data_IF_135977161404
#
_entry.id   IF_135977161404
#
_cell.length_a   1.000
_cell.length_b   1.000
_cell.length_c   1.000
_cell.angle_alpha   90.00
_cell.angle_beta   90.00
_cell.angle_gamma   90.00
#
_symmetry.space_group_name_H-M   'P 1'
#
loop_
_entity.id
_entity.type
_entity.pdbx_description
1 polymer ?
#
# COMPACT_ATOMS: atom_id res chain seq x y z
N UNK A 1 2.53 1.80 -5.98
CA UNK A 1 1.82 1.66 -6.48
C UNK A 1 1.52 2.10 -7.99
N UNK A 2 1.54 1.26 -8.79
CA UNK A 2 2.55 1.12 -10.31
C UNK A 2 1.43 2.40 -11.17
N UNK A 3 0.55 3.25 -10.69
CA UNK A 3 -0.44 3.86 -11.39
C UNK A 3 -0.43 5.07 -12.61
N UNK A 4 1.08 5.43 -12.14
CA UNK A 4 1.65 6.49 -13.07
C UNK A 4 2.76 6.28 -13.50
N UNK A 5 3.77 6.68 -14.79
CA UNK A 5 4.51 6.71 -15.18
C UNK A 5 5.96 7.97 -14.81
N UNK A 6 5.24 9.39 -13.73
CA UNK A 6 5.70 9.63 -13.28
C UNK A 6 5.15 9.54 -11.58
N UNK A 7 5.30 9.46 -10.26
CA UNK A 7 5.52 9.25 -10.12
C UNK A 7 5.76 11.09 -9.07
N UNK A 8 4.72 11.39 -8.84
CA UNK A 8 4.75 12.88 -7.52
C UNK A 8 6.09 12.45 -6.48
N UNK A 9 6.68 13.33 -6.44
CA UNK A 9 7.68 13.69 -5.25
C UNK A 9 7.07 14.38 -4.91
N UNK A 10 6.30 13.42 -3.30
CA UNK A 10 5.89 14.13 -2.36
C UNK A 10 6.23 14.71 -1.25
N UNK A 11 6.40 15.60 -0.94
CA UNK A 11 6.48 16.41 0.26
C UNK A 11 6.88 15.84 1.62
N UNK A 12 8.65 15.40 1.82
CA UNK A 12 8.18 14.87 3.44
C UNK A 12 7.68 15.04 4.46
N UNK A 13 7.11 16.29 4.62
CA UNK A 13 6.18 16.98 5.73
C UNK A 13 4.79 16.08 5.39
N UNK A 14 4.05 16.65 4.10
CA UNK A 14 3.20 16.33 3.69
C UNK A 14 2.84 14.71 3.95
N UNK A 15 3.97 13.79 3.74
CA UNK A 15 3.93 12.12 3.99
C UNK A 15 3.84 12.21 5.20
N UNK A 16 4.74 12.85 5.57
CA UNK A 16 4.73 12.33 7.63
C UNK A 16 3.22 12.91 8.32
N UNK A 17 2.28 13.83 7.76
CA UNK A 17 1.34 13.77 8.17
C UNK A 17 0.50 13.42 8.09
N UNK A 18 0.29 12.84 6.73
CA UNK A 18 -0.29 11.82 6.26
C UNK A 18 -0.46 10.35 6.71
N UNK A 19 0.93 10.15 7.15
CA UNK A 19 1.16 8.76 8.32
C UNK A 19 0.29 9.55 9.97
N UNK A 20 0.70 10.06 10.05
CA UNK A 20 -0.28 10.92 11.57
C UNK A 20 -1.44 10.71 11.87
N UNK A 21 -1.87 11.21 10.54
CA UNK A 21 -3.95 10.89 10.26
C UNK A 21 -4.06 9.63 10.01
N UNK A 22 -3.64 8.69 9.33
CA UNK A 22 -4.04 7.39 9.20
C UNK A 22 -3.54 6.11 9.99
N UNK A 23 -2.46 6.70 10.67
CA UNK A 23 -1.75 5.50 11.75
C UNK A 23 -2.88 5.75 13.34
N UNK A 24 -3.49 6.08 13.20
CA UNK A 24 -4.89 6.21 14.63
C UNK A 24 -6.36 5.43 13.87
N UNK A 25 -5.96 4.68 13.00
CA UNK A 25 -7.03 4.04 12.21
C UNK A 25 -6.84 3.05 11.21
N UNK A 26 -5.41 2.24 11.53
CA UNK A 26 -4.78 0.75 11.09
C UNK A 26 -4.03 0.63 12.09
N UNK A 27 -4.21 -0.77 11.84
CA UNK A 27 -3.29 -1.79 12.69
C UNK A 27 -2.49 -2.35 12.28
N UNK A 28 -1.94 -1.92 10.68
CA UNK A 28 -0.54 -2.28 10.14
C UNK A 28 -0.28 -1.43 8.61
N UNK A 29 0.96 -0.94 8.55
CA UNK A 29 1.54 -0.72 7.75
C UNK A 29 2.11 -1.56 6.12
N UNK A 30 1.89 -0.81 5.33
CA UNK A 30 2.32 -1.57 4.07
C UNK A 30 4.02 -0.78 3.87
N UNK A 31 4.91 -1.46 3.85
CA UNK A 31 5.63 -0.91 2.83
C UNK A 31 6.13 -1.92 1.98
N UNK A 32 5.56 -0.77 0.35
CA UNK A 32 5.93 -1.33 -1.21
C UNK A 32 7.29 -1.14 -1.48
N UNK A 33 7.87 -1.80 -2.02
CA UNK A 33 9.17 -1.24 -2.47
C UNK A 33 9.81 -2.09 -3.71
N UNK A 34 10.80 -1.30 -4.56
CA UNK A 34 11.49 -1.98 -5.64
C UNK A 34 12.83 -2.48 -4.52
N UNK A 35 13.85 -3.37 -5.35
CA UNK A 35 14.88 -4.04 -4.76
C UNK A 35 15.93 -2.56 -5.21
N UNK A 36 16.65 -2.21 -4.41
CA UNK A 36 17.72 -1.47 -4.68
C UNK A 36 18.70 -1.82 -5.49
N UNK A 37 18.26 -1.89 -6.76
CA UNK A 37 19.22 -2.89 -8.28
C UNK A 37 20.63 -2.49 -8.34
N UNK A 38 20.40 -0.99 -8.42
CA UNK A 38 21.84 -0.46 -9.06
C UNK A 38 23.27 -0.80 -8.40
N UNK A 39 22.22 -0.64 -6.46
CA UNK A 39 23.28 -1.47 -5.62
C UNK A 39 23.88 -2.51 -5.49
N UNK A 40 22.78 -3.18 -5.61
CA UNK A 40 22.65 -4.90 -5.41
C UNK A 40 23.69 -5.25 -6.69
N UNK A 41 23.60 -4.50 -7.82
CA UNK A 41 24.79 -4.82 -8.61
C UNK A 41 26.13 -4.08 -8.85
N UNK A 42 25.89 -2.92 -7.96
CA UNK A 42 27.21 -2.77 -7.69
C UNK A 42 28.01 -3.53 -6.18
N UNK A 43 27.37 -4.62 -5.65
CA UNK A 43 28.02 -5.54 -4.97
C UNK A 43 27.99 -5.01 -3.86
N UNK A 44 27.13 -4.14 -3.49
CA UNK A 44 26.45 -3.40 -1.92
C UNK A 44 25.56 -4.81 -1.19
N UNK A 45 26.08 -5.11 -0.30
CA UNK A 45 26.16 -5.67 1.06
C UNK A 45 24.13 -5.78 1.22
N UNK A 46 23.21 -6.35 1.04
CA UNK A 46 21.60 -6.05 1.47
C UNK A 46 21.45 -5.78 2.78
N UNK A 47 22.33 -6.24 3.61
CA UNK A 47 21.61 -6.28 4.59
C UNK A 47 22.33 -4.59 5.66
N UNK A 48 23.25 -3.98 4.73
CA UNK A 48 23.36 -2.27 4.74
C UNK A 48 22.58 -1.66 4.32
N UNK A 49 21.84 -2.21 3.07
CA UNK A 49 20.29 -1.50 2.29
C UNK A 49 19.08 -1.31 3.34
N UNK A 50 19.17 -3.14 3.60
CA UNK A 50 17.61 -2.67 4.70
C UNK A 50 18.01 -1.37 5.91
N UNK A 51 19.74 -2.23 7.02
CA UNK A 51 19.52 -0.78 7.47
C UNK A 51 19.56 0.55 7.54
N UNK A 52 20.02 0.88 6.03
CA UNK A 52 20.12 2.40 5.68
C UNK A 52 18.95 3.10 5.22
N UNK A 53 18.19 2.56 4.36
CA UNK A 53 16.92 2.97 3.31
C UNK A 53 16.04 2.17 4.75
N UNK A 54 15.37 1.12 4.94
CA UNK A 54 14.30 -0.12 5.49
C UNK A 54 14.06 0.78 6.51
N UNK A 55 14.89 0.61 7.49
CA UNK A 55 15.07 -0.06 9.36
C UNK A 55 14.28 1.55 9.65
N UNK A 56 14.61 2.43 8.99
CA UNK A 56 14.29 3.78 10.02
C UNK A 56 12.81 3.89 9.59
N UNK A 57 12.28 3.68 8.39
CA UNK A 57 10.90 3.49 8.06
C UNK A 57 9.93 2.86 8.91
N UNK A 58 11.06 1.44 8.45
CA UNK A 58 10.36 0.50 9.67
C UNK A 58 10.08 0.75 10.96
N UNK A 59 11.06 1.51 11.69
CA UNK A 59 11.52 1.74 12.84
C UNK A 59 10.07 3.20 13.27
N UNK A 60 9.81 3.81 12.29
CA UNK A 60 8.64 4.81 12.64
C UNK A 60 7.28 4.49 12.47
N UNK A 61 7.30 3.27 11.69
CA UNK A 61 5.75 2.56 11.42
C UNK A 61 5.77 1.82 12.94
N UNK A 62 6.35 0.96 13.71
CA UNK A 62 7.05 0.12 15.03
C UNK A 62 6.36 1.41 15.96
N UNK A 63 6.92 2.44 15.84
CA UNK A 63 6.87 3.36 17.20
C UNK A 63 5.31 3.78 17.06
N UNK A 64 4.47 3.83 16.31
CA UNK A 64 3.20 4.07 16.07
C UNK A 64 2.30 2.87 16.18
N UNK A 65 2.83 1.49 16.61
CA UNK A 65 1.94 0.53 17.13
C UNK A 65 1.60 -0.54 16.22
N UNK A 66 2.11 0.05 15.07
CA UNK A 66 2.13 -1.11 13.49
C UNK A 66 2.40 -2.30 13.49
N UNK A 67 2.10 -3.06 12.59
CA UNK A 67 2.63 -4.68 12.01
C UNK A 67 3.05 -3.65 10.76
N UNK A 68 3.95 -4.53 10.23
CA UNK A 68 4.64 -4.63 9.24
C UNK A 68 4.70 -5.45 8.32
N UNK A 69 3.86 -5.19 6.91
CA UNK A 69 3.83 -5.79 5.80
C UNK A 69 4.93 -5.54 4.83
N UNK A 70 5.56 -6.22 4.44
CA UNK A 70 6.35 -5.58 3.10
C UNK A 70 6.49 -6.77 1.88
N UNK A 71 5.96 -5.78 1.09
CA UNK A 71 5.75 -6.29 -0.05
C UNK A 71 7.07 -5.96 -1.23
N UNK A 72 8.10 -6.27 -1.81
CA UNK A 72 8.84 -6.33 -2.34
C UNK A 72 8.26 -6.70 -3.96
N UNK A 73 8.94 -5.59 -4.36
CA UNK A 73 8.09 -5.59 -6.23
C UNK A 73 8.90 -5.53 -7.11
N UNK A 74 10.09 -6.94 -7.59
CA UNK A 74 11.19 -6.75 -8.32
C UNK A 74 11.18 -6.23 -9.29
N UNK A 75 10.28 -6.33 -10.07
CA UNK A 75 9.74 -4.93 -11.49
C UNK A 75 9.63 -3.55 -11.28
N UNK A 76 9.11 -2.97 -12.39
CA UNK A 76 9.34 -1.82 -12.51
C UNK A 76 8.05 -1.46 -11.75
N UNK A 77 7.74 -1.04 -10.22
CA UNK A 77 6.34 -0.30 -9.76
C UNK A 77 5.44 0.31 -10.22
N UNK A 78 6.49 0.93 -11.54
CA UNK A 78 5.27 2.36 -12.00
C UNK A 78 5.33 1.93 -13.48
N UNK A 79 6.02 0.69 -14.25
CA UNK A 79 5.77 0.32 -15.54
C UNK A 79 6.15 -1.02 -15.63
N UNK A 80 4.32 -1.77 -15.24
CA UNK A 80 4.57 -2.82 -15.32
C UNK A 80 4.56 -3.74 -16.57
N UNK A 81 4.72 -3.27 -17.73
CA UNK A 81 5.10 -3.70 -19.26
C UNK A 81 6.85 -3.87 -19.18
N UNK A 82 8.09 -3.50 -18.47
CA UNK A 82 9.24 -3.37 -18.68
C UNK A 82 9.86 -3.92 -17.29
N UNK A 83 11.17 -3.71 -17.65
CA UNK A 83 12.20 -4.09 -16.30
C UNK A 83 12.04 -2.95 -15.53
N UNK A 84 12.91 -3.15 -14.03
CA UNK A 84 13.15 -2.00 -13.33
C UNK A 84 14.31 -1.02 -14.03
N UNK A 85 14.05 0.21 -14.37
CA UNK A 85 14.82 1.32 -14.73
C UNK A 85 16.49 0.92 -14.67
N UNK A 86 16.79 0.40 -13.10
CA UNK A 86 17.87 -0.04 -12.60
C UNK A 86 18.65 -1.09 -13.33
N UNK A 87 18.03 -1.88 -13.59
CA UNK A 87 18.26 -2.98 -14.74
C UNK A 87 18.52 -3.14 -16.32
N UNK A 88 17.11 -2.10 -16.63
CA UNK A 88 17.41 -1.87 -18.35
C UNK A 88 18.72 -1.04 -18.77
N UNK A 89 19.41 -0.16 -18.05
CA UNK A 89 19.96 0.95 -18.25
C UNK A 89 21.27 -0.03 -17.61
N UNK A 90 21.73 -1.49 -16.45
CA UNK A 90 22.70 -2.11 -16.78
C UNK A 90 22.90 -3.32 -17.80
N UNK A 91 21.64 -3.53 -18.75
CA UNK A 91 21.60 -4.64 -19.53
C UNK A 91 21.07 -5.37 -19.13
N UNK A 92 20.57 -5.69 -17.74
CA UNK A 92 19.89 -7.15 -16.98
C UNK A 92 18.59 -7.13 -17.00
N UNK A 93 18.19 -8.65 -16.83
CA UNK A 93 16.48 -8.41 -17.21
C UNK A 93 16.71 -9.59 -15.52
N UNK A 94 15.59 -9.50 -14.96
CA UNK A 94 14.43 -9.77 -14.07
C UNK A 94 14.75 -11.74 -14.18
N UNK A 95 14.54 -12.15 -15.22
CA UNK A 95 14.69 -13.10 -15.80
C UNK A 95 16.00 -14.14 -15.95
N UNK A 96 16.92 -13.21 -15.70
CA UNK A 96 18.57 -13.41 -15.16
C UNK A 96 18.66 -14.34 -13.84
N UNK A 97 18.88 -15.68 -14.02
CA UNK A 97 18.97 -16.86 -13.17
C UNK A 97 20.28 -15.65 -11.46
N UNK A 98 21.26 -14.60 -12.20
CA UNK A 98 22.23 -14.09 -10.97
C UNK A 98 21.47 -12.70 -10.52
N UNK A 99 20.92 -12.06 -10.89
CA UNK A 99 19.38 -10.86 -10.85
C UNK A 99 18.32 -11.98 -9.79
N UNK A 100 17.74 -12.74 -10.18
CA UNK A 100 17.25 -13.32 -8.85
C UNK A 100 17.45 -13.81 -7.93
N UNK A 101 18.99 -14.25 -8.09
CA UNK A 101 19.84 -14.49 -6.53
C UNK A 101 20.23 -13.38 -5.74
N UNK A 102 20.39 -12.04 -6.56
CA UNK A 102 20.64 -10.85 -5.95
C UNK A 102 19.32 -9.70 -5.39
N UNK A 103 18.33 -10.40 -5.66
CA UNK A 103 16.42 -10.27 -5.15
C UNK A 103 15.86 -10.86 -4.16
N UNK A 104 16.69 -12.57 -4.07
CA UNK A 104 16.21 -13.27 -2.98
C UNK A 104 17.43 -13.46 -1.77
N UNK A 105 18.52 -12.89 -2.06
CA UNK A 105 19.29 -12.76 -0.97
C UNK A 105 19.00 -12.20 0.28
N UNK A 106 18.61 -12.97 1.50
CA UNK A 106 18.19 -12.39 2.80
C UNK A 106 18.23 -11.00 2.80
N UNK A 107 16.97 -10.18 2.65
CA UNK A 107 16.84 -8.57 3.13
C UNK A 107 15.77 -9.52 3.95
N UNK A 108 16.99 -9.64 5.49
CA UNK A 108 16.43 -10.13 6.96
C UNK A 108 15.10 -9.37 7.07
N UNK A 109 13.96 -9.22 6.89
CA UNK A 109 12.83 -9.07 7.55
C UNK A 109 12.70 -10.19 8.60
N UNK A 110 13.42 -10.09 9.63
CA UNK A 110 12.89 -11.20 10.74
C UNK A 110 11.48 -11.26 11.65
N UNK A 111 10.52 -11.97 11.18
CA UNK A 111 9.50 -12.12 12.14
C UNK A 111 9.46 -13.81 12.29
N UNK A 112 9.62 -14.49 12.92
CA UNK A 112 8.67 -15.82 13.13
C UNK A 112 7.01 -15.76 13.87
N UNK A 113 6.47 -15.23 13.25
CA UNK A 113 5.04 -15.57 13.52
C UNK A 113 4.63 -17.54 13.78
N UNK A 114 4.32 -17.92 14.42
CA UNK A 114 4.04 -19.43 15.03
C UNK A 114 2.20 -19.34 14.63
N UNK A 115 2.40 -19.62 13.84
CA UNK A 115 1.18 -19.56 13.10
C UNK A 115 0.50 -21.18 13.47
N UNK A 116 -0.11 -21.51 14.25
CA UNK A 116 -0.50 -23.18 14.67
C UNK A 116 -1.93 -22.83 14.36
N UNK A 117 -2.21 -23.50 13.32
CA UNK A 117 -3.27 -24.46 12.55
C UNK A 117 -3.50 -24.19 11.68
N UNK A 118 -3.86 -25.30 10.20
CA UNK A 118 -3.56 -25.72 9.01
C UNK A 118 -5.39 -25.41 8.62
N UNK A 119 -6.01 -25.05 9.23
CA UNK A 119 -7.60 -25.02 8.63
C UNK A 119 -8.71 -24.13 8.82
N UNK A 120 -8.19 -23.35 9.06
CA UNK A 120 -9.11 -21.97 8.91
C UNK A 120 -8.74 -20.87 7.49
N UNK A 121 -8.76 -20.69 6.73
CA UNK A 121 -8.56 -19.97 5.21
C UNK A 121 -9.10 -18.05 6.20
N UNK A 122 -8.43 -17.70 6.91
CA UNK A 122 -8.46 -16.69 6.80
C UNK A 122 -8.70 -15.28 5.86
N UNK A 123 -10.03 -15.45 5.54
CA UNK A 123 -10.18 -14.29 3.90
C UNK A 123 -9.23 -12.89 4.28
N UNK A 124 -8.89 -12.18 3.35
CA UNK A 124 -8.41 -11.04 3.20
C UNK A 124 -8.66 -10.26 1.92
N UNK A 125 -9.32 -8.67 2.42
CA UNK A 125 -9.33 -7.97 1.21
C UNK A 125 -8.10 -7.55 0.42
N UNK A 126 -7.44 -7.28 -0.48
CA UNK A 126 -5.97 -7.05 -0.82
C UNK A 126 -5.91 -5.62 -1.28
N UNK A 127 -7.23 -5.21 -2.10
CA UNK A 127 -7.02 -3.78 -2.25
C UNK A 127 -8.79 -3.20 -2.26
N UNK A 128 -8.96 -2.01 -1.74
CA UNK A 128 -10.46 -1.61 -2.21
C UNK A 128 -10.67 -0.40 -2.29
N UNK A 129 -11.67 0.23 -2.45
CA UNK A 129 -12.21 1.33 -2.75
C UNK A 129 -13.11 2.02 -3.48
N UNK A 130 -13.72 3.08 -3.55
CA UNK A 130 -15.03 3.78 -4.27
C UNK A 130 -14.30 5.43 -4.57
N UNK A 131 -14.40 5.97 -5.80
CA UNK A 131 -14.51 7.26 -6.47
C UNK A 131 -15.72 8.11 -5.25
N UNK A 132 -14.96 9.24 -4.96
CA UNK A 132 -16.06 10.05 -4.06
C UNK A 132 -16.78 11.23 -5.25
N UNK A 133 -16.14 10.99 -6.47
CA UNK A 133 -16.97 11.71 -7.64
C UNK A 133 -17.42 10.59 -8.71
N UNK A 134 -17.82 11.51 -10.10
CA UNK A 134 -18.52 10.67 -10.82
C UNK A 134 -16.82 10.78 -12.18
N UNK A 135 -16.91 9.79 -12.33
CA UNK A 135 -15.59 9.53 -13.10
C UNK A 135 -15.78 8.88 -14.64
N UNK A 136 -15.79 9.50 -15.86
CA UNK A 136 -15.75 9.22 -17.21
C UNK A 136 -17.49 8.62 -17.09
N UNK A 137 -17.57 7.50 -17.23
CA UNK A 137 -19.39 6.68 -17.18
C UNK A 137 -19.44 6.21 -15.45
N UNK A 138 -18.80 6.25 -14.48
CA UNK A 138 -18.79 6.05 -13.11
C UNK A 138 -19.69 7.25 -12.76
N UNK A 139 -20.83 6.90 -12.34
CA UNK A 139 -21.52 7.91 -11.19
C UNK A 139 -21.56 7.86 -9.63
N UNK A 140 -21.23 8.47 -9.24
CA UNK A 140 -20.82 8.51 -7.76
C UNK A 140 -21.05 9.72 -7.30
N UNK A 141 -21.08 9.80 -5.53
CA UNK A 141 -20.99 10.76 -4.68
C UNK A 141 -20.06 10.68 -3.46
N UNK A 142 -19.98 11.60 -2.46
CA UNK A 142 -19.06 11.27 -1.22
C UNK A 142 -20.13 10.34 -0.29
N UNK A 143 -21.18 10.47 -0.42
CA UNK A 143 -22.38 9.36 -0.25
C UNK A 143 -22.36 8.34 -0.38
N UNK A 144 -22.34 8.20 -1.91
CA UNK A 144 -21.61 7.04 -2.56
C UNK A 144 -20.59 6.23 -2.03
N UNK A 145 -19.85 7.04 -1.64
CA UNK A 145 -18.47 6.58 -1.21
C UNK A 145 -18.63 5.71 0.17
N UNK A 146 -19.17 6.63 1.11
CA UNK A 146 -19.81 5.87 2.37
C UNK A 146 -20.55 4.64 2.32
N UNK A 147 -21.64 4.99 1.65
CA UNK A 147 -22.50 3.53 1.51
C UNK A 147 -21.51 2.41 0.92
N UNK A 148 -20.69 2.47 -0.10
CA UNK A 148 -19.80 1.50 -0.26
C UNK A 148 -18.76 1.07 0.76
N UNK A 149 -18.17 1.80 1.55
CA UNK A 149 -17.53 1.71 3.23
C UNK A 149 -18.41 0.63 3.50
N UNK A 150 -19.71 1.43 3.94
CA UNK A 150 -20.35 0.56 5.49
C UNK A 150 -20.47 -1.14 4.36
N UNK A 151 -21.12 -0.62 3.52
CA UNK A 151 -22.20 -2.31 2.35
C UNK A 151 -20.51 -3.43 2.24
N UNK A 152 -19.45 -2.45 2.30
CA UNK A 152 -17.73 -3.58 2.47
C UNK A 152 -17.80 -4.26 3.37
N UNK A 153 -17.51 -3.39 4.49
CA UNK A 153 -17.64 -3.70 5.78
C UNK A 153 -18.28 -4.90 6.25
N UNK A 154 -19.43 -4.75 6.27
CA UNK A 154 -20.67 -5.82 6.14
C UNK A 154 -20.34 -7.26 5.71
N UNK A 155 -20.20 -6.78 4.37
CA UNK A 155 -19.68 -8.28 3.52
C UNK A 155 -18.07 -9.00 4.13
N UNK A 156 -16.89 -8.16 4.27
CA UNK A 156 -15.89 -8.71 4.90
C UNK A 156 -16.19 -9.60 6.22
N UNK A 157 -17.80 -8.37 7.38
CA UNK A 157 -17.85 -9.43 8.62
C UNK A 157 -18.18 -10.88 8.23
N UNK A 158 -19.37 -10.84 7.16
CA UNK A 158 -19.89 -11.90 6.89
C UNK A 158 -18.76 -12.96 6.10
N UNK A 159 -17.86 -12.89 5.73
CA UNK A 159 -16.64 -13.39 5.16
C UNK A 159 -15.73 -13.44 6.34
N UNK A 160 -16.00 -13.23 7.81
CA UNK A 160 -14.90 -13.40 8.62
C UNK A 160 -13.37 -12.95 7.94
N UNK A 161 -13.71 -12.09 7.49
CA UNK A 161 -12.43 -11.30 6.76
C UNK A 161 -11.59 -11.22 8.37
N UNK A 162 -9.96 -10.81 8.36
CA UNK A 162 -9.47 -10.23 9.17
C UNK A 162 -8.81 -9.19 8.90
N UNK A 163 -9.17 -8.72 8.16
CA UNK A 163 -8.45 -7.37 7.36
C UNK A 163 -8.94 -6.69 5.96
N UNK A 164 -8.33 -5.74 6.00
CA UNK A 164 -8.91 -5.13 4.68
C UNK A 164 -7.84 -4.25 4.34
N UNK A 165 -7.35 -3.82 3.16
CA UNK A 165 -6.84 -2.10 2.73
C UNK A 165 -7.18 -1.52 2.02
N UNK A 166 -7.67 -0.02 1.69
CA UNK A 166 -7.76 0.87 1.52
C UNK A 166 -6.94 1.45 0.55
N UNK A 167 -7.45 1.34 -0.67
CA UNK A 167 -6.23 1.67 -1.70
C UNK A 167 -5.32 2.68 -1.37
N UNK A 168 -6.48 4.10 -1.16
CA UNK A 168 -5.53 5.12 -0.94
C UNK A 168 -6.66 5.76 0.24
N UNK A 169 -5.59 6.66 1.23
CA UNK A 169 -6.59 6.98 2.37
C UNK A 169 -6.74 8.56 2.02
N UNK A 170 -5.97 9.49 1.26
CA UNK A 170 -5.61 10.37 0.86
C UNK A 170 -6.32 10.84 -0.64
N UNK A 171 -6.77 11.99 -1.17
CA UNK A 171 -7.18 11.91 -2.72
C UNK A 171 -5.38 11.96 -3.57
N UNK A 172 -5.52 11.99 -4.27
CA UNK A 172 -4.22 12.38 -5.22
C UNK A 172 -4.69 13.69 -5.77
N UNK A 173 -3.78 15.06 -5.57
CA UNK A 173 -3.99 16.34 -6.22
C UNK A 173 -3.29 16.16 -7.47
N UNK A 174 -4.29 15.80 -8.39
CA UNK A 174 -3.96 15.04 -10.03
C UNK A 174 -3.57 16.49 -10.85
N UNK A 175 -3.67 18.17 -10.39
CA UNK A 175 -2.93 18.83 -11.13
C UNK A 175 -1.35 19.27 -10.43
N UNK A 176 -1.20 19.04 -9.43
CA UNK A 176 0.22 18.70 -9.03
C UNK A 176 0.97 17.58 -9.66
N UNK A 177 0.25 16.82 -11.00
CA UNK A 177 0.58 15.38 -10.77
C UNK A 177 0.97 15.86 -13.00
N UNK A 178 2.16 15.60 -13.47
CA UNK A 178 2.63 15.35 -14.77
C UNK A 178 2.01 14.30 -15.44
N UNK A 179 1.12 13.88 -16.01
CA UNK A 179 0.76 11.93 -15.97
C UNK A 179 0.95 11.81 -17.81
N UNK A 180 1.06 10.70 -17.81
CA UNK A 180 1.02 10.23 -19.38
C UNK A 180 -0.53 10.40 -19.21
N UNK A 181 -0.83 10.83 -21.19
CA UNK A 181 -2.03 10.96 -21.62
C UNK A 181 -3.28 9.38 -22.00
N UNK A 182 -2.14 8.30 -21.57
CA UNK A 182 -3.19 7.22 -21.28
C UNK A 182 -3.03 6.77 -19.71
N UNK A 183 -2.73 7.98 -18.35
CA UNK A 183 -2.71 7.70 -17.47
C UNK A 183 -4.22 7.43 -16.63
N UNK A 184 -4.43 5.92 -16.16
CA UNK A 184 -5.31 5.50 -15.30
C UNK A 184 -5.65 5.40 -14.28
N UNK A 185 -4.79 6.51 -13.56
CA UNK A 185 -4.52 7.28 -12.28
C UNK A 185 -5.37 8.35 -11.88
N UNK A 186 -6.14 9.21 -12.68
CA UNK A 186 -7.51 10.09 -12.58
C UNK A 186 -8.36 8.63 -12.28
N UNK A 187 -8.85 7.54 -12.47
CA UNK A 187 -9.86 6.33 -12.24
C UNK A 187 -9.84 6.50 -10.31
N UNK A 188 -8.66 6.68 -9.68
CA UNK A 188 -8.38 6.27 -8.07
C UNK A 188 -8.02 7.55 -8.01
N UNK A 189 -8.46 8.74 -8.08
CA UNK A 189 -7.94 9.68 -7.11
C UNK A 189 -8.58 10.40 -6.32
N UNK A 190 -10.22 9.92 -6.14
CA UNK A 190 -11.13 10.30 -5.72
C UNK A 190 -11.37 9.17 -4.63
N UNK A 191 -10.72 8.50 -4.60
CA UNK A 191 -10.76 7.07 -3.34
C UNK A 191 -10.39 7.35 -1.90
N UNK A 192 -9.59 8.51 -1.77
CA UNK A 192 -9.60 8.56 -0.17
C UNK A 192 -10.89 9.04 1.01
N UNK A 193 -10.61 8.59 1.43
CA UNK A 193 -11.06 9.44 2.91
C UNK A 193 -10.84 10.34 3.28
N UNK A 194 -10.27 10.81 3.05
CA UNK A 194 -9.56 12.65 3.36
C UNK A 194 -9.43 13.01 1.72
N UNK A 195 -9.75 14.81 1.60
CA UNK A 195 -9.62 15.12 0.22
C UNK A 195 -7.96 15.55 0.14
N UNK A 196 -7.40 16.03 -1.06
CA UNK A 196 -5.92 16.32 -1.30
C UNK A 196 -5.28 17.22 -0.23
N UNK A 197 -6.23 18.06 0.53
CA UNK A 197 -5.92 19.14 1.85
C UNK A 197 -6.18 18.20 2.66
N UNK A 198 -6.35 17.31 3.14
CA UNK A 198 -6.54 16.41 4.29
C UNK A 198 -7.54 16.79 5.22
N UNK A 199 -8.99 17.48 4.64
CA UNK A 199 -10.60 17.53 5.13
C UNK A 199 -10.73 16.05 4.69
N UNK A 200 -11.46 15.64 5.93
CA UNK A 200 -12.02 14.50 6.43
C UNK A 200 -13.65 14.62 5.17
N UNK A 201 -13.63 13.15 4.82
CA UNK A 201 -14.95 12.80 3.44
C UNK A 201 -15.80 12.61 4.86
N UNK A 202 -17.35 12.05 4.19
CA UNK A 202 -18.09 11.06 4.80
C UNK A 202 -18.04 10.04 5.09
N UNK A 203 -17.28 9.35 4.08
CA UNK A 203 -16.37 8.14 4.15
C UNK A 203 -15.27 7.33 5.39
N UNK A 204 -14.61 8.45 6.06
CA UNK A 204 -13.87 8.66 6.75
C UNK A 204 -14.40 8.42 8.29
N UNK A 205 -15.64 8.76 8.57
CA UNK A 205 -16.43 8.22 9.88
C UNK A 205 -17.02 7.41 9.74
N UNK A 206 -17.29 6.28 8.62
CA UNK A 206 -17.88 5.18 8.52
C UNK A 206 -16.66 4.12 8.40
N UNK A 207 -15.23 4.64 7.99
CA UNK A 207 -14.13 4.14 8.14
C UNK A 207 -13.87 3.78 9.67
N UNK A 208 -14.08 5.24 10.50
CA UNK A 208 -13.65 5.06 11.76
C UNK A 208 -14.71 4.30 13.12
N UNK A 209 -15.34 4.30 12.31
CA UNK A 209 -16.87 3.08 12.85
C UNK A 209 -16.42 2.14 13.21
N UNK A 210 -16.22 1.65 11.61
CA UNK A 210 -15.51 0.25 11.63
C UNK A 210 -14.46 -0.26 12.34
N UNK A 211 -13.39 0.10 12.21
CA UNK A 211 -11.83 0.34 13.06
C UNK A 211 -12.30 0.26 14.69
N UNK A 212 -12.95 0.69 14.70
CA UNK A 212 -13.34 0.93 16.37
C UNK A 212 -14.04 -0.43 16.75
N UNK A 213 -14.65 -1.00 15.70
CA UNK A 213 -15.17 -2.32 16.08
C UNK A 213 -14.04 -3.29 16.84
N UNK A 214 -14.28 -4.52 17.46
CA UNK A 214 -12.97 -5.37 18.40
C UNK A 214 -13.68 -6.37 17.01
N UNK A 215 -11.72 -6.95 16.85
CA UNK A 215 -11.48 -7.96 16.00
C UNK A 215 -12.79 -9.02 16.65
N UNK A 216 -13.29 -9.97 15.61
CA UNK A 216 -13.95 -10.71 16.25
C UNK A 216 -13.09 -12.17 17.08
N UNK A 217 -12.91 -12.57 18.28
CA UNK A 217 -12.21 -13.13 18.98
C UNK A 217 -12.37 -14.61 18.59
N UNK A 218 -11.23 -15.01 17.55
CA UNK A 218 -11.41 -16.54 17.11
C UNK A 218 -11.80 -17.52 18.17
N UNK A 219 -13.41 -17.79 18.95
CA UNK A 219 -13.24 -19.25 19.63
C UNK A 219 -12.77 -20.14 18.99
N UNK A 220 -11.70 -20.41 19.25
CA UNK A 220 -10.86 -21.69 19.31
C UNK A 220 -11.86 -22.79 19.41
N UNK A 221 -12.07 -23.08 18.36
CA UNK A 221 -12.49 -25.00 18.57
C UNK A 221 -12.38 -26.04 17.85
#
# INVERSE_FOLDING_TARGET
MGFSAIPPRNDQAVAIQAIDIWSRRADAAIISLEPPWAELLAGTDPATLVRVVQLPLATYYRSKGHELWIYLDPGNGLNRAGESDPLAAAGHSLTEPAVQMLGTAPMVFSRASRRTSPTSRSSRSSEGGWTSLSLGAIVSSQDAQRRYIVRHMELLDRASAIGVFQLTFTDLDLPALSLPADSILPLFAYNGLVDANLQPKPALSAWDEAFGRPLASRALY
#
